data_IF_191226829230
#
_entry.id   IF_191226829230
#
_cell.length_a   1.000
_cell.length_b   1.000
_cell.length_c   1.000
_cell.angle_alpha   90.00
_cell.angle_beta   90.00
_cell.angle_gamma   90.00
#
_symmetry.space_group_name_H-M   'P 1'
#
loop_
_entity.id
_entity.type
_entity.pdbx_description
1 polymer ?
#
# COMPACT_ATOMS: atom_id res chain seq x y z
N UNK A 1 12.45 17.10 64.21
CA UNK A 1 14.04 17.46 63.00
C UNK A 1 14.34 15.78 62.43
N UNK A 2 14.03 15.20 61.60
CA UNK A 2 14.31 13.84 60.99
C UNK A 2 13.49 14.04 59.56
N UNK A 3 14.75 13.97 58.34
CA UNK A 3 14.12 14.36 57.22
C UNK A 3 12.88 13.11 56.57
N UNK A 4 11.97 13.67 55.83
CA UNK A 4 10.91 12.60 55.19
C UNK A 4 12.22 12.22 53.69
N UNK A 5 12.53 11.15 53.37
CA UNK A 5 12.95 10.36 51.94
C UNK A 5 12.04 10.17 51.04
N UNK A 6 11.84 11.62 50.37
CA UNK A 6 11.28 11.20 49.19
C UNK A 6 11.78 10.37 48.32
N UNK A 7 11.19 8.90 48.42
CA UNK A 7 11.65 8.46 47.29
C UNK A 7 11.48 8.55 45.68
N UNK A 8 11.90 9.44 44.93
CA UNK A 8 11.07 9.75 43.73
C UNK A 8 11.12 8.31 42.40
N UNK A 9 10.10 7.79 42.74
CA UNK A 9 10.04 7.01 41.53
C UNK A 9 9.81 7.70 40.58
N UNK A 10 11.25 7.84 39.41
CA UNK A 10 11.33 8.18 37.93
C UNK A 10 10.51 6.64 37.57
N UNK A 11 9.02 7.48 37.18
CA UNK A 11 8.66 6.18 35.81
C UNK A 11 9.38 6.68 34.51
N UNK A 12 10.27 6.09 34.00
CA UNK A 12 10.76 6.65 32.87
C UNK A 12 9.78 5.83 31.96
N UNK A 13 9.02 6.47 31.28
CA UNK A 13 7.87 6.36 30.10
C UNK A 13 8.77 6.23 29.15
N UNK A 14 9.15 4.89 28.86
CA UNK A 14 10.04 4.76 27.49
C UNK A 14 8.77 4.88 26.23
N UNK A 15 8.62 5.83 26.10
CA UNK A 15 7.25 5.64 24.67
C UNK A 15 8.00 4.91 23.53
N UNK A 16 7.24 3.68 24.22
CA UNK A 16 7.41 2.91 22.86
C UNK A 16 7.05 3.19 21.51
N UNK A 17 7.83 4.04 21.05
CA UNK A 17 7.97 4.09 19.37
C UNK A 17 6.79 3.37 18.56
N UNK A 18 5.26 4.12 18.78
CA UNK A 18 4.46 3.29 17.81
C UNK A 18 4.99 2.84 16.61
N UNK A 19 5.46 2.19 16.46
CA UNK A 19 5.80 1.58 14.97
C UNK A 19 4.51 1.06 14.19
N UNK A 20 4.00 1.88 13.63
CA UNK A 20 3.00 2.09 12.76
C UNK A 20 3.71 1.26 11.24
N UNK A 21 3.72 -0.06 11.49
CA UNK A 21 4.36 -0.90 10.57
C UNK A 21 2.64 -1.38 10.02
N UNK A 22 2.03 -0.33 8.91
CA UNK A 22 1.16 -0.02 8.04
C UNK A 22 1.92 -1.11 6.77
N UNK A 23 0.85 -2.52 7.25
CA UNK A 23 1.09 -3.45 6.18
C UNK A 23 0.37 -3.07 5.02
N UNK A 24 0.78 -2.84 3.97
CA UNK A 24 0.20 -3.33 2.63
C UNK A 24 -1.19 -3.61 1.91
N UNK A 25 -1.98 -3.12 2.50
CA UNK A 25 -3.42 -2.31 1.96
C UNK A 25 -3.07 -0.82 1.44
N UNK A 26 -3.31 -0.37 0.51
CA UNK A 26 -3.18 1.18 0.13
C UNK A 26 -4.10 1.17 -1.13
N UNK A 27 -4.94 1.88 -0.30
CA UNK A 27 -6.46 2.78 -1.55
C UNK A 27 -5.68 3.66 -1.53
N UNK A 28 -5.35 4.23 -2.68
CA UNK A 28 -4.84 5.81 -3.35
C UNK A 28 -6.50 6.07 -4.13
N UNK A 29 -7.01 6.24 -3.69
CA UNK A 29 -8.44 7.17 -4.49
C UNK A 29 -8.46 8.83 -4.27
N UNK A 30 -8.48 9.32 -5.41
CA UNK A 30 -9.17 10.77 -5.59
C UNK A 30 -10.48 11.13 -4.33
N UNK A 31 -11.16 10.29 -4.58
CA UNK A 31 -12.50 10.33 -3.64
C UNK A 31 -12.80 8.88 -3.15
N UNK A 32 -12.91 8.76 -2.13
CA UNK A 32 -12.67 7.03 -0.93
C UNK A 32 -14.02 6.55 -1.41
N UNK A 33 -15.24 7.52 -1.40
CA UNK A 33 -16.75 7.16 -1.68
C UNK A 33 -16.71 7.37 -3.01
N UNK A 34 -16.36 7.45 -4.17
CA UNK A 34 -16.42 7.82 -5.51
C UNK A 34 -15.63 6.97 -5.80
N UNK A 35 -15.22 5.96 -5.95
CA UNK A 35 -14.24 5.25 -7.19
C UNK A 35 -14.35 4.99 -8.49
N UNK A 36 -15.17 5.56 -9.12
CA UNK A 36 -15.41 5.42 -10.19
C UNK A 36 -15.46 4.03 -10.73
N UNK A 37 -15.55 3.84 -11.83
CA UNK A 37 -15.59 2.36 -12.98
C UNK A 37 -14.54 1.55 -12.93
N UNK A 38 -14.71 0.01 -12.32
CA UNK A 38 -13.68 -0.80 -12.35
C UNK A 38 -12.81 -1.41 -13.97
N UNK A 39 -11.98 -1.02 -14.17
CA UNK A 39 -11.07 -1.42 -15.11
C UNK A 39 -9.83 -2.71 -15.09
N UNK A 40 -9.42 -2.69 -13.90
CA UNK A 40 -8.74 -4.18 -14.07
C UNK A 40 -8.77 -4.09 -12.65
N UNK A 41 -8.85 -5.57 -12.30
CA UNK A 41 -9.24 -6.94 -11.55
C UNK A 41 -8.09 -7.84 -11.51
N UNK A 42 -6.99 -7.16 -10.67
CA UNK A 42 -5.69 -8.26 -10.77
C UNK A 42 -5.30 -9.20 -9.69
N UNK A 43 -5.15 -10.18 -9.69
CA UNK A 43 -4.64 -11.40 -8.58
C UNK A 43 -3.72 -11.93 -9.22
N UNK A 44 -2.65 -11.54 -8.39
CA UNK A 44 -1.02 -12.21 -9.14
C UNK A 44 -0.55 -12.65 -8.05
N UNK A 45 0.03 -13.60 -7.96
CA UNK A 45 0.83 -14.48 -7.19
C UNK A 45 2.42 -15.02 -7.76
N UNK A 46 3.49 -14.54 -6.71
CA UNK A 46 4.61 -14.72 -7.61
C UNK A 46 5.83 -15.63 -6.14
N UNK A 47 6.48 -16.35 -6.96
CA UNK A 47 7.27 -17.20 -5.77
C UNK A 47 8.02 -16.23 -5.06
N UNK A 48 8.67 -16.79 -4.04
CA UNK A 48 9.48 -16.39 -2.91
C UNK A 48 10.68 -14.69 -3.25
N UNK A 49 10.89 -15.25 -4.36
CA UNK A 49 12.07 -14.71 -5.12
C UNK A 49 11.87 -13.92 -6.33
N UNK A 50 10.27 -13.70 -6.59
CA UNK A 50 9.89 -12.87 -7.57
C UNK A 50 9.19 -11.98 -7.65
N UNK A 51 9.70 -10.35 -8.09
CA UNK A 51 8.70 -9.75 -7.58
C UNK A 51 7.85 -9.28 -8.80
N UNK A 52 6.73 -8.58 -8.14
CA UNK A 52 5.89 -8.44 -9.39
C UNK A 52 5.66 -6.95 -9.69
N UNK A 53 5.89 -6.60 -11.09
CA UNK A 53 5.83 -5.21 -12.07
C UNK A 53 4.81 -5.68 -13.07
N UNK A 54 3.88 -4.62 -12.65
CA UNK A 54 2.58 -4.41 -13.56
C UNK A 54 2.55 -3.12 -13.83
N UNK A 55 2.29 -2.72 -15.39
CA UNK A 55 1.55 -1.47 -16.09
C UNK A 55 0.06 -1.87 -16.37
N UNK A 56 -1.15 -1.52 -15.92
CA UNK A 56 -2.38 -1.28 -16.38
C UNK A 56 -2.57 0.14 -17.15
N UNK A 57 -3.17 0.35 -18.43
CA UNK A 57 -3.68 -0.69 -19.68
C UNK A 57 -2.08 -1.71 -19.76
N UNK A 58 -1.66 -2.64 -19.87
CA UNK A 58 -0.40 -3.41 -20.76
C UNK A 58 -0.28 -2.88 -21.67
N UNK A 59 -0.83 -2.23 -22.38
CA UNK A 59 -0.14 -1.47 -23.64
C UNK A 59 -1.51 -0.16 -23.47
N UNK A 60 -0.95 1.15 -24.40
CA UNK A 60 -1.63 2.22 -24.38
C UNK A 60 -2.18 3.21 -23.41
N UNK A 61 -3.89 3.44 -23.27
CA UNK A 61 -4.04 4.22 -22.60
C UNK A 61 -5.36 3.84 -22.23
N UNK A 62 -5.81 4.72 -20.67
CA UNK A 62 -7.52 4.54 -21.04
C UNK A 62 -8.09 4.85 -21.06
N UNK A 63 -9.43 5.35 -21.60
CA UNK A 63 -10.16 6.57 -22.60
C UNK A 63 -10.75 7.31 -20.77
N UNK A 64 -10.74 7.11 -19.63
CA UNK A 64 -9.92 8.14 -18.57
C UNK A 64 -9.21 8.35 -17.45
N UNK A 65 -9.15 9.34 -17.00
CA UNK A 65 -8.09 8.86 -15.83
C UNK A 65 -8.42 8.45 -15.12
N UNK A 66 -7.46 8.00 -13.87
CA UNK A 66 -7.69 6.88 -12.98
C UNK A 66 -8.08 7.74 -11.55
N UNK A 67 -9.43 7.16 -11.10
CA UNK A 67 -9.44 7.81 -10.07
C UNK A 67 -9.62 7.44 -8.62
N UNK A 68 -9.09 5.51 -8.65
CA UNK A 68 -8.46 4.87 -7.47
C UNK A 68 -7.98 3.86 -7.93
N UNK A 69 -7.08 3.60 -7.04
CA UNK A 69 -5.78 2.14 -7.32
C UNK A 69 -6.46 1.74 -5.88
N UNK A 70 -6.36 0.65 -5.38
CA UNK A 70 -6.15 -0.34 -4.66
C UNK A 70 -5.16 -1.91 -4.93
N UNK A 71 -4.56 -1.46 -4.03
CA UNK A 71 -3.44 -2.77 -3.83
C UNK A 71 -3.89 -3.29 -2.41
N UNK A 72 -4.00 -4.62 -2.63
CA UNK A 72 -4.74 -5.69 -1.20
C UNK A 72 -3.42 -6.37 -1.50
N UNK A 73 -2.55 -6.48 -0.12
CA UNK A 73 -1.84 -8.35 -0.10
C UNK A 73 -2.42 -8.96 0.81
N UNK A 74 -2.90 -9.74 -0.03
CA UNK A 74 -3.72 -10.97 0.40
C UNK A 74 -2.86 -12.43 0.80
N UNK A 75 -1.38 -12.17 0.94
CA UNK A 75 0.08 -12.60 1.27
C UNK A 75 0.07 -12.70 2.94
N UNK A 76 -0.36 -11.34 3.50
CA UNK A 76 0.42 -10.72 3.77
C UNK A 76 1.83 -10.70 4.04
N UNK A 77 2.42 -10.54 3.00
CA UNK A 77 4.05 -10.06 3.08
C UNK A 77 4.50 -9.14 3.53
N UNK A 78 5.54 -8.77 3.66
CA UNK A 78 6.45 -7.73 3.86
C UNK A 78 6.69 -6.41 2.90
N UNK A 79 6.27 -6.77 1.91
CA UNK A 79 6.76 -5.96 0.68
C UNK A 79 6.06 -4.63 0.67
N UNK A 80 6.03 -3.71 0.08
CA UNK A 80 5.29 -2.60 -0.13
C UNK A 80 5.39 -2.08 -1.89
N UNK A 81 4.18 -2.17 -1.73
CA UNK A 81 4.14 -1.46 -3.49
C UNK A 81 4.50 0.11 -3.54
N UNK A 82 5.16 0.70 -4.80
CA UNK A 82 5.39 1.40 -5.52
C UNK A 82 4.14 1.70 -6.36
N UNK A 83 4.36 2.78 -6.87
CA UNK A 83 3.78 3.22 -7.96
C UNK A 83 4.75 3.71 -8.99
N UNK A 84 5.85 3.38 -10.07
CA UNK A 84 6.81 4.11 -10.90
C UNK A 84 6.43 4.81 -11.35
N UNK A 85 5.27 5.11 -12.17
CA UNK A 85 4.92 6.39 -13.54
C UNK A 85 3.31 5.89 -12.98
N UNK A 86 2.79 7.45 -13.96
CA UNK A 86 1.32 7.44 -13.82
C UNK A 86 0.53 7.42 -12.67
N UNK A 87 -0.51 6.82 -12.37
CA UNK A 87 -1.28 6.48 -11.05
C UNK A 87 -2.83 7.38 -11.19
N UNK A 88 -3.18 8.29 -10.38
CA UNK A 88 -3.99 8.95 -9.90
C UNK A 88 -3.72 9.76 -10.97
N UNK A 89 -5.01 10.73 -11.37
CA UNK A 89 -5.24 11.70 -12.53
C UNK A 89 -4.24 11.15 -13.67
N UNK A 90 -3.64 10.14 -13.91
CA UNK A 90 -3.66 9.65 -15.64
C UNK A 90 -3.83 8.57 -16.11
N UNK A 91 -4.02 8.13 -17.10
CA UNK A 91 -4.70 7.02 -17.82
C UNK A 91 -3.73 6.04 -17.88
N UNK A 92 -2.59 5.78 -17.60
CA UNK A 92 -2.57 4.62 -16.94
C UNK A 92 -2.04 4.51 -15.51
N UNK A 93 -1.16 3.49 -15.13
CA UNK A 93 -0.37 2.97 -13.81
C UNK A 93 0.74 2.15 -13.92
N UNK A 94 1.32 2.04 -13.55
CA UNK A 94 2.92 1.20 -13.51
C UNK A 94 2.95 1.16 -12.32
N UNK A 95 3.11 -0.30 -11.40
CA UNK A 95 3.39 -0.50 -10.10
C UNK A 95 4.57 -1.83 -10.03
N UNK A 96 5.48 -1.16 -8.98
CA UNK A 96 6.17 -3.02 -8.54
C UNK A 96 5.72 -2.99 -6.87
N UNK A 97 5.98 -4.29 -6.90
CA UNK A 97 6.15 -5.09 -5.46
C UNK A 97 7.49 -5.66 -5.66
N UNK A 98 8.58 -5.04 -4.86
CA UNK A 98 9.59 -6.10 -4.58
C UNK A 98 9.77 -6.47 -3.37
N UNK A 99 10.33 -7.60 -3.33
CA UNK A 99 10.55 -8.50 -2.02
C UNK A 99 12.05 -8.09 -1.15
N UNK A 100 11.53 -7.03 0.22
CA UNK A 100 12.34 -6.94 1.14
C UNK A 100 12.66 -8.33 2.15
N UNK A 101 12.15 -9.18 2.26
CA UNK A 101 12.54 -10.93 2.73
C UNK A 101 11.92 -12.15 1.74
N UNK A 102 12.29 -13.17 1.71
CA UNK A 102 12.24 -14.43 0.94
C UNK A 102 11.07 -14.42 1.56
N UNK A 103 9.77 -14.70 1.27
CA UNK A 103 8.51 -14.68 1.25
C UNK A 103 7.34 -14.55 -0.40
N UNK A 104 6.14 -15.46 -0.38
CA UNK A 104 5.49 -15.54 -1.35
C UNK A 104 4.77 -14.61 -1.71
N UNK A 105 5.25 -13.21 -2.32
CA UNK A 105 3.94 -12.22 -2.68
C UNK A 105 2.28 -12.48 -3.18
N UNK A 106 1.50 -12.43 -2.93
CA UNK A 106 0.18 -12.80 -3.37
C UNK A 106 -0.81 -10.89 -3.05
N UNK A 107 -0.88 -10.71 -4.41
CA UNK A 107 -2.08 -9.19 -4.45
C UNK A 107 -2.87 -9.51 -5.14
N UNK A 108 -4.04 -8.82 -5.00
CA UNK A 108 -4.93 -8.26 -5.65
C UNK A 108 -4.87 -7.06 -6.01
N UNK A 109 -4.86 -6.32 -7.31
CA UNK A 109 -4.62 -5.03 -7.57
C UNK A 109 -6.26 -4.42 -8.09
N UNK A 110 -6.98 -3.29 -7.87
CA UNK A 110 -7.68 -2.88 -8.49
C UNK A 110 -7.65 -1.36 -9.15
N UNK A 111 -8.55 -1.03 -10.45
CA UNK A 111 -8.01 0.19 -10.79
C UNK A 111 -9.16 0.50 -11.39
N UNK A 112 -9.79 2.08 -10.75
CA UNK A 112 -10.59 2.44 -11.52
C UNK A 112 -10.27 3.87 -12.32
N UNK A 113 -11.61 3.98 -12.75
CA UNK A 113 -11.27 5.05 -13.56
C UNK A 113 -12.33 6.06 -13.49
N UNK A 114 -12.38 7.46 -13.68
CA UNK A 114 -13.48 8.26 -13.71
C UNK A 114 -14.43 7.78 -14.84
N UNK A 115 -15.91 8.71 -14.11
CA UNK A 115 -17.08 8.38 -14.82
C UNK A 115 -17.40 8.81 -15.95
N UNK A 116 -17.38 8.64 -17.17
CA UNK A 116 -17.97 9.35 -18.49
C UNK A 116 -19.39 9.47 -19.17
#
# INVERSE_FOLDING_TARGET
MVKYLVIGIFISFSFILNKYVYCANIPICLNPKEQGTLVADLQIEKNMFDSIYVRLPESGFLDAAISCIKIYDIGNSFAVPVINDGGLGFPYVEISIEHRIPKELKYRIQVFKEYH
#
